data_IF_653277842878
#
_entry.id   IF_653277842878
#
_cell.length_a   1.000
_cell.length_b   1.000
_cell.length_c   1.000
_cell.angle_alpha   90.00
_cell.angle_beta   90.00
_cell.angle_gamma   90.00
#
_symmetry.space_group_name_H-M   'P 1'
#
loop_
_entity.id
_entity.type
_entity.pdbx_description
1 polymer ?
#
# COMPACT_ATOMS: atom_id res chain seq x y z
N UNK A 1 10.92 -20.98 -13.03
CA UNK A 1 9.65 -19.80 -13.37
C UNK A 1 10.35 -19.20 -14.66
N UNK A 2 9.65 -19.71 -15.46
CA UNK A 2 10.43 -19.08 -16.69
C UNK A 2 9.77 -17.92 -17.68
N UNK A 3 8.81 -17.45 -16.87
CA UNK A 3 8.07 -16.55 -17.53
C UNK A 3 8.97 -14.81 -16.72
N UNK A 4 9.38 -15.26 -15.17
CA UNK A 4 9.44 -14.03 -14.53
C UNK A 4 11.04 -14.33 -14.33
N UNK A 5 11.62 -14.77 -14.82
CA UNK A 5 13.37 -14.86 -14.78
C UNK A 5 13.69 -13.54 -14.55
N UNK A 6 14.65 -13.23 -13.68
CA UNK A 6 14.96 -12.14 -13.63
C UNK A 6 14.64 -10.75 -12.96
N UNK A 7 13.82 -10.69 -12.73
CA UNK A 7 12.67 -10.06 -11.76
C UNK A 7 12.51 -9.92 -10.39
N UNK A 8 13.06 -8.81 -9.91
CA UNK A 8 13.09 -8.45 -8.33
C UNK A 8 12.08 -7.46 -7.58
N UNK A 9 11.08 -7.00 -8.92
CA UNK A 9 10.52 -5.56 -8.08
C UNK A 9 9.30 -6.26 -8.67
N UNK A 10 7.72 -5.78 -8.05
CA UNK A 10 6.78 -6.44 -8.77
C UNK A 10 6.21 -5.49 -9.56
N UNK A 11 6.54 -3.70 -9.19
CA UNK A 11 6.19 -3.48 -10.85
C UNK A 11 6.37 -3.74 -12.17
N UNK A 12 8.05 -4.19 -12.19
CA UNK A 12 8.38 -5.05 -13.05
C UNK A 12 7.80 -6.02 -13.38
N UNK A 13 7.40 -6.95 -12.51
CA UNK A 13 6.48 -8.32 -12.80
C UNK A 13 4.85 -7.69 -13.51
N UNK A 14 4.34 -7.05 -12.62
CA UNK A 14 3.55 -6.29 -13.90
C UNK A 14 3.40 -5.67 -15.02
N UNK A 15 4.32 -5.39 -15.40
CA UNK A 15 4.93 -4.84 -16.54
C UNK A 15 4.88 -5.93 -17.72
N UNK A 16 5.44 -7.09 -17.19
CA UNK A 16 5.82 -8.17 -17.94
C UNK A 16 4.83 -9.25 -18.45
N UNK A 17 3.83 -9.09 -17.02
CA UNK A 17 2.45 -9.52 -17.03
C UNK A 17 1.59 -9.24 -17.74
N UNK A 18 1.62 -7.98 -17.89
CA UNK A 18 0.92 -7.24 -19.34
C UNK A 18 1.29 -7.21 -20.46
N UNK A 19 2.46 -7.29 -20.80
CA UNK A 19 2.91 -7.69 -22.15
C UNK A 19 2.95 -9.01 -22.60
N UNK A 20 3.02 -10.04 -21.73
CA UNK A 20 2.64 -11.66 -22.13
C UNK A 20 1.71 -11.72 -22.17
N UNK A 21 0.48 -11.18 -21.41
CA UNK A 21 -0.56 -11.36 -21.81
C UNK A 21 -1.18 -10.64 -22.96
N UNK A 22 -0.73 -9.73 -23.93
CA UNK A 22 -1.00 -9.31 -25.10
C UNK A 22 -0.83 -10.36 -26.16
N UNK A 23 0.49 -11.10 -25.79
CA UNK A 23 1.17 -12.20 -26.69
C UNK A 23 0.66 -13.73 -26.56
N UNK A 24 0.18 -13.97 -25.29
CA UNK A 24 -0.63 -15.61 -24.92
C UNK A 24 -2.15 -15.00 -25.01
N UNK A 25 -2.74 -14.15 -25.41
CA UNK A 25 -4.19 -14.22 -25.27
C UNK A 25 -4.68 -14.75 -26.80
N UNK A 26 -5.82 -15.86 -26.23
CA UNK A 26 -6.35 -16.81 -27.29
C UNK A 26 -6.76 -15.61 -28.63
N UNK A 27 -6.90 -14.34 -28.27
CA UNK A 27 -7.52 -13.74 -29.54
C UNK A 27 -6.25 -13.20 -30.73
N UNK A 28 -5.11 -13.25 -29.61
CA UNK A 28 -3.99 -12.81 -30.34
C UNK A 28 -2.94 -14.06 -31.03
N UNK A 29 -3.64 -15.18 -30.61
CA UNK A 29 -2.54 -16.10 -31.16
C UNK A 29 -1.88 -16.75 -29.92
N UNK A 30 -2.40 -17.10 -28.55
CA UNK A 30 -1.91 -17.85 -27.91
C UNK A 30 -2.51 -18.99 -27.57
N UNK A 31 -2.18 -19.73 -26.85
CA UNK A 31 -3.17 -21.34 -26.35
C UNK A 31 -3.82 -20.74 -24.74
N UNK A 32 -5.19 -20.94 -24.14
CA UNK A 32 -5.30 -20.64 -23.15
C UNK A 32 -4.89 -21.43 -22.21
N UNK A 33 -4.20 -22.75 -22.53
CA UNK A 33 -3.58 -22.93 -21.41
C UNK A 33 -2.34 -22.11 -20.95
N UNK A 34 -1.28 -21.59 -21.67
CA UNK A 34 -0.45 -21.26 -21.93
C UNK A 34 -0.61 -19.92 -21.11
N UNK A 35 -1.56 -19.50 -21.22
CA UNK A 35 -2.01 -18.10 -20.67
C UNK A 35 -2.44 -18.54 -19.02
N UNK A 36 -3.15 -19.44 -18.97
CA UNK A 36 -3.29 -20.42 -17.44
C UNK A 36 -2.17 -20.77 -16.74
N UNK A 37 -0.83 -21.21 -17.74
CA UNK A 37 0.00 -21.53 -17.05
C UNK A 37 0.73 -20.58 -16.41
N UNK A 38 0.96 -19.12 -17.02
CA UNK A 38 1.98 -17.96 -16.93
C UNK A 38 0.98 -17.34 -16.11
N UNK A 39 -0.48 -17.24 -15.65
CA UNK A 39 -0.89 -16.83 -14.54
C UNK A 39 -0.40 -17.36 -13.18
N UNK A 40 -0.70 -18.84 -13.75
CA UNK A 40 -0.07 -19.62 -12.31
C UNK A 40 1.18 -19.21 -11.65
N UNK A 41 2.02 -19.55 -12.50
CA UNK A 41 3.35 -18.77 -12.15
C UNK A 41 3.95 -16.99 -11.58
N UNK A 42 2.68 -16.62 -12.30
CA UNK A 42 2.69 -14.64 -11.79
C UNK A 42 2.44 -15.19 -10.57
N UNK A 43 0.97 -15.58 -10.07
CA UNK A 43 1.07 -15.89 -9.07
C UNK A 43 1.18 -16.52 -7.62
N UNK A 44 2.38 -17.22 -8.35
CA UNK A 44 3.10 -17.65 -7.40
C UNK A 44 4.21 -16.93 -7.00
N UNK A 45 4.47 -16.25 -8.01
CA UNK A 45 6.10 -15.07 -8.15
C UNK A 45 5.42 -14.24 -7.25
N UNK A 46 4.35 -13.70 -7.28
CA UNK A 46 3.83 -12.20 -6.11
C UNK A 46 3.58 -12.96 -5.03
N UNK A 47 3.03 -14.24 -5.10
CA UNK A 47 3.53 -15.36 -3.60
C UNK A 47 4.87 -15.07 -2.46
N UNK A 48 5.54 -15.38 -3.39
CA UNK A 48 6.97 -15.70 -3.36
C UNK A 48 7.84 -14.41 -2.89
N UNK A 49 7.70 -13.26 -3.69
CA UNK A 49 7.75 -11.53 -3.11
C UNK A 49 7.39 -10.92 -1.82
N UNK A 50 5.62 -11.41 -1.73
CA UNK A 50 5.29 -11.36 -0.50
C UNK A 50 6.00 -11.95 0.31
N UNK A 51 6.34 -13.24 0.70
CA UNK A 51 7.03 -14.43 1.56
C UNK A 51 8.36 -13.43 1.88
N UNK A 52 9.35 -13.04 1.33
CA UNK A 52 10.28 -12.23 1.05
C UNK A 52 10.19 -11.23 1.98
N UNK A 53 9.00 -10.29 1.74
CA UNK A 53 8.88 -8.79 2.16
C UNK A 53 8.55 -9.57 3.77
N UNK A 54 7.68 -10.37 3.46
CA UNK A 54 7.27 -10.77 5.12
C UNK A 54 8.65 -11.16 6.40
N UNK A 55 9.46 -11.34 5.77
CA UNK A 55 10.89 -11.94 6.67
C UNK A 55 11.07 -11.07 6.88
N UNK A 56 11.12 -9.53 6.78
CA UNK A 56 11.16 -7.80 7.23
C UNK A 56 9.69 -7.75 7.87
N UNK A 57 8.78 -8.57 7.90
CA UNK A 57 7.89 -7.78 8.65
C UNK A 57 6.76 -8.97 9.38
N UNK A 58 6.64 -9.11 10.52
CA UNK A 58 5.99 -10.25 11.35
C UNK A 58 4.35 -9.38 10.62
N UNK A 59 3.37 -10.28 10.50
CA UNK A 59 1.90 -10.59 11.08
C UNK A 59 1.11 -10.03 9.93
N UNK A 60 0.17 -11.01 9.24
CA UNK A 60 -0.99 -10.73 8.67
C UNK A 60 -2.13 -10.91 9.13
N UNK A 61 -1.58 -10.49 10.79
CA UNK A 61 -3.18 -10.53 11.63
C UNK A 61 -3.40 -9.05 11.73
N UNK A 62 -2.57 -7.89 11.27
CA UNK A 62 -3.07 -6.68 12.03
C UNK A 62 -3.62 -5.91 10.94
N UNK A 63 -4.17 -6.32 9.65
CA UNK A 63 -4.66 -5.59 8.36
C UNK A 63 -5.69 -5.02 8.83
N UNK A 64 -6.76 -5.53 9.76
CA UNK A 64 -8.04 -5.02 10.11
C UNK A 64 -7.87 -3.73 10.79
N UNK A 65 -7.58 -3.62 11.89
CA UNK A 65 -7.30 -2.54 12.45
C UNK A 65 -6.27 -1.46 12.18
N UNK A 66 -5.17 -1.67 11.52
CA UNK A 66 -4.27 -0.97 11.11
C UNK A 66 -5.66 -0.26 9.67
N UNK A 67 -5.98 -1.07 8.60
CA UNK A 67 -7.21 -0.39 7.71
C UNK A 67 -7.79 0.44 8.49
N UNK A 68 -8.75 0.05 9.84
CA UNK A 68 -9.44 0.62 10.53
C UNK A 68 -9.30 2.18 11.39
N UNK A 69 -8.21 1.88 11.94
CA UNK A 69 -7.13 3.02 11.93
C UNK A 69 -7.02 4.34 10.93
N UNK A 70 -6.55 3.67 10.05
CA UNK A 70 -6.56 4.83 8.82
C UNK A 70 -7.54 5.43 7.91
N UNK A 71 -8.79 4.65 8.04
CA UNK A 71 -10.09 4.78 7.60
C UNK A 71 -10.31 6.12 8.46
N UNK A 72 -10.50 5.72 10.18
CA UNK A 72 -10.75 6.58 10.98
C UNK A 72 -10.24 8.01 10.98
N UNK A 73 -8.79 7.82 11.15
CA UNK A 73 -7.48 9.22 10.38
C UNK A 73 -7.84 9.19 9.19
N UNK A 74 -8.49 9.30 8.58
CA UNK A 74 -8.63 10.13 6.82
C UNK A 74 -9.90 10.49 7.15
N UNK A 75 -11.48 9.93 8.09
CA UNK A 75 -12.47 10.75 8.29
C UNK A 75 -11.96 12.11 8.81
N UNK A 76 -10.74 11.97 10.86
CA UNK A 76 -10.43 12.99 11.27
C UNK A 76 -10.00 13.83 10.61
N UNK A 77 -9.03 13.67 9.56
CA UNK A 77 -8.44 14.11 8.52
C UNK A 77 -9.76 15.53 7.61
N UNK A 78 -10.48 14.96 6.96
CA UNK A 78 -11.61 15.58 6.75
C UNK A 78 -12.24 16.17 7.88
N UNK A 79 -12.56 16.19 8.37
CA UNK A 79 -12.94 16.94 9.61
C UNK A 79 -12.29 18.15 9.97
N UNK A 80 -11.12 18.12 10.02
CA UNK A 80 -10.03 19.20 10.23
C UNK A 80 -9.72 20.03 9.43
N UNK A 81 -10.05 19.60 7.98
CA UNK A 81 -10.12 20.29 6.61
C UNK A 81 -11.59 21.50 6.56
N UNK A 82 -12.36 20.42 6.67
CA UNK A 82 -13.76 21.42 6.86
C UNK A 82 -14.13 21.99 7.62
N UNK A 83 -13.29 21.97 8.88
CA UNK A 83 -13.72 23.08 10.29
C UNK A 83 -12.57 23.78 9.93
N UNK A 84 -12.10 24.19 9.32
CA UNK A 84 -10.65 25.18 8.96
C UNK A 84 -9.96 25.31 10.61
N UNK A 85 -9.51 23.75 11.08
CA UNK A 85 -9.20 23.94 12.14
C UNK A 85 -7.81 24.76 12.04
N UNK A 86 -7.77 25.81 13.02
CA UNK A 86 -6.70 26.54 12.71
C UNK A 86 -5.48 25.51 13.38
N UNK A 87 -4.13 25.76 12.83
CA UNK A 87 -2.82 24.81 13.15
C UNK A 87 -2.42 25.48 14.60
N UNK A 88 -2.75 26.46 15.06
CA UNK A 88 -2.73 27.02 15.94
C UNK A 88 -3.26 26.40 17.46
N UNK A 89 -4.86 25.36 16.77
CA UNK A 89 -5.14 24.93 18.02
C UNK A 89 -4.50 23.68 17.98
N UNK A 90 -4.22 22.77 16.97
CA UNK A 90 -3.26 21.54 17.14
C UNK A 90 -1.63 21.65 17.71
N UNK A 91 -1.34 22.94 17.60
CA UNK A 91 -0.15 23.04 18.43
C UNK A 91 -0.69 23.57 19.81
N UNK A 92 -1.66 24.15 20.21
CA UNK A 92 -1.77 24.02 21.68
C UNK A 92 -2.14 22.19 22.06
N UNK A 93 -3.05 22.09 21.33
CA UNK A 93 -3.02 20.24 21.82
C UNK A 93 -1.98 19.27 22.45
N UNK A 94 -1.10 19.88 21.30
CA UNK A 94 0.67 19.29 21.85
C UNK A 94 1.04 19.56 22.97
N UNK A 95 0.97 21.07 23.35
CA UNK A 95 1.59 21.15 24.15
C UNK A 95 1.10 20.85 25.79
N UNK A 96 -0.41 20.88 26.02
CA UNK A 96 -1.72 20.34 27.13
C UNK A 96 -1.55 18.37 26.70
N UNK A 97 -1.07 18.29 26.20
CA UNK A 97 -1.38 16.85 25.87
C UNK A 97 0.23 15.98 26.82
N UNK A 98 -0.61 14.99 27.68
CA UNK A 98 0.98 13.88 28.23
C UNK A 98 1.32 12.94 27.69
N UNK A 99 0.40 12.61 26.90
CA UNK A 99 0.71 11.00 25.88
C UNK A 99 1.68 11.94 24.62
N UNK A 100 2.89 10.99 24.95
CA UNK A 100 3.64 11.05 23.82
C UNK A 100 3.64 10.62 22.21
N UNK A 101 2.59 9.45 22.33
CA UNK A 101 1.96 9.02 20.90
C UNK A 101 0.68 10.38 20.58
N UNK A 102 0.15 10.86 21.18
CA UNK A 102 -0.92 11.99 21.11
C UNK A 102 0.06 13.01 20.11
N UNK A 103 1.08 13.72 21.10
CA UNK A 103 2.07 14.84 20.48
C UNK A 103 2.69 14.32 19.12
N UNK A 104 3.39 13.44 19.31
CA UNK A 104 3.64 12.62 17.56
C UNK A 104 2.53 12.50 16.44
N UNK A 105 1.24 12.42 16.96
CA UNK A 105 0.43 12.33 16.05
C UNK A 105 0.02 13.93 15.55
N UNK A 106 -0.43 14.45 16.48
CA UNK A 106 -0.38 15.84 16.23
C UNK A 106 0.59 16.74 15.87
N UNK A 107 1.63 16.36 16.00
CA UNK A 107 2.55 17.38 15.39
C UNK A 107 2.95 16.77 13.56
N UNK A 108 2.96 15.55 13.32
CA UNK A 108 2.33 15.35 12.44
C UNK A 108 1.71 15.86 11.52
N UNK A 109 0.47 15.67 11.91
CA UNK A 109 -0.55 16.32 11.05
C UNK A 109 -0.68 18.19 11.18
N UNK A 110 -0.05 18.53 12.12
CA UNK A 110 0.13 19.96 12.07
C UNK A 110 1.45 20.42 10.88
N UNK A 111 2.13 19.75 10.68
CA UNK A 111 3.08 19.93 9.83
C UNK A 111 3.00 19.57 8.52
N UNK A 112 2.18 18.41 8.19
CA UNK A 112 1.67 18.01 6.75
C UNK A 112 0.37 19.38 6.64
N UNK A 113 -0.18 20.06 6.92
CA UNK A 113 -1.09 20.98 6.88
C UNK A 113 -0.30 22.49 6.91
N UNK A 114 0.76 22.69 7.49
CA UNK A 114 1.68 23.66 6.69
C UNK A 114 2.59 23.33 5.24
N UNK A 115 2.46 22.73 5.17
CA UNK A 115 3.07 22.04 3.48
C UNK A 115 1.74 22.21 2.54
N UNK A 116 0.57 22.72 2.49
CA UNK A 116 -0.08 23.36 1.63
C UNK A 116 -0.29 24.45 1.74
#
# INVERSE_FOLDING_TARGET
MNYFSGITDIDQAKLRYRKLAKQLHPDAGGTAKEFQDMQTEYKEFLLSLQQKHKVITPSRYSHTAENELINELGKLAKVLIKKQVPQNYLRQKIQTTESSLKKSLFADIADWLDSF
#
